data_IF_730119022091
#
_entry.id   IF_730119022091
#
_cell.length_a   1.000
_cell.length_b   1.000
_cell.length_c   1.000
_cell.angle_alpha   90.00
_cell.angle_beta   90.00
_cell.angle_gamma   90.00
#
_symmetry.space_group_name_H-M   'P 1'
#
loop_
_entity.id
_entity.type
_entity.pdbx_description
1 polymer ?
#
# COMPACT_ATOMS: atom_id res chain seq x y z
N UNK A 1 -12.24 10.16 -15.87
CA UNK A 1 -11.69 9.59 -16.52
C UNK A 1 -11.52 8.32 -16.01
N UNK A 2 -11.76 7.48 -17.29
CA UNK A 2 -11.94 6.17 -16.67
C UNK A 2 -10.96 5.02 -16.13
N UNK A 3 -11.23 3.96 -15.25
CA UNK A 3 -10.37 3.72 -14.69
C UNK A 3 -9.07 3.16 -15.56
N UNK A 4 -9.79 2.47 -16.68
CA UNK A 4 -8.26 1.90 -17.67
C UNK A 4 -7.41 2.55 -17.92
N UNK A 5 -7.48 4.26 -17.85
CA UNK A 5 -6.67 4.98 -18.50
C UNK A 5 -5.79 5.04 -17.25
N UNK A 6 -5.73 4.81 -15.71
CA UNK A 6 -5.06 4.67 -14.33
C UNK A 6 -4.10 3.71 -14.45
N UNK A 7 -4.96 2.58 -15.29
CA UNK A 7 -4.43 1.32 -14.82
C UNK A 7 -3.16 1.54 -16.10
N UNK A 8 -3.71 2.28 -17.77
CA UNK A 8 -2.83 1.80 -18.83
C UNK A 8 -1.10 3.26 -18.09
N UNK A 9 -1.67 4.16 -17.64
CA UNK A 9 -0.54 5.32 -16.67
C UNK A 9 0.35 4.53 -15.93
N UNK A 10 -0.23 3.10 -14.95
CA UNK A 10 0.64 2.58 -14.16
C UNK A 10 1.28 1.89 -15.00
N UNK A 11 0.95 1.11 -15.95
CA UNK A 11 2.00 0.48 -16.22
C UNK A 11 2.74 1.22 -17.33
N UNK A 12 2.62 2.53 -17.97
CA UNK A 12 3.58 2.86 -18.58
C UNK A 12 4.19 3.56 -17.15
N UNK A 13 4.32 4.21 -16.41
CA UNK A 13 5.05 4.77 -15.69
C UNK A 13 6.10 3.10 -14.77
N UNK A 14 5.68 2.14 -14.68
CA UNK A 14 6.53 0.98 -14.80
C UNK A 14 7.77 0.76 -15.67
N UNK A 15 7.51 1.29 -16.65
CA UNK A 15 8.60 0.99 -18.01
C UNK A 15 9.86 1.65 -17.84
N UNK A 16 9.51 2.87 -17.70
CA UNK A 16 9.98 4.49 -17.54
C UNK A 16 9.93 5.25 -16.26
N UNK A 17 10.70 4.42 -15.46
CA UNK A 17 10.41 5.15 -13.85
C UNK A 17 11.37 6.72 -13.84
N UNK A 18 11.82 7.43 -14.93
CA UNK A 18 11.76 8.84 -14.96
C UNK A 18 11.22 9.71 -15.24
N UNK A 19 9.57 8.52 -16.06
CA UNK A 19 9.06 9.81 -16.15
C UNK A 19 7.93 10.40 -15.44
N UNK A 20 7.92 12.01 -15.94
CA UNK A 20 7.71 12.43 -14.85
C UNK A 20 6.11 12.94 -15.50
N UNK A 21 5.00 11.76 -15.31
CA UNK A 21 3.78 11.94 -16.19
C UNK A 21 2.69 12.55 -15.38
N UNK A 22 3.09 13.54 -14.36
CA UNK A 22 2.48 14.82 -13.81
C UNK A 22 2.22 16.13 -14.52
N UNK A 23 3.60 16.03 -15.80
CA UNK A 23 3.25 17.07 -16.73
C UNK A 23 2.09 16.39 -18.05
N UNK A 24 2.24 15.03 -18.43
CA UNK A 24 1.38 14.73 -19.23
C UNK A 24 0.06 14.55 -18.38
N UNK A 25 -0.23 14.07 -17.30
CA UNK A 25 -1.36 14.01 -16.70
C UNK A 25 -1.94 15.50 -16.85
N UNK A 26 -1.76 16.35 -16.32
CA UNK A 26 -2.34 17.64 -16.69
C UNK A 26 -3.05 18.56 -17.79
N UNK A 27 -1.69 17.25 -19.04
CA UNK A 27 -2.31 18.26 -20.48
C UNK A 27 -3.51 17.68 -20.43
N UNK A 28 -3.75 16.48 -19.94
CA UNK A 28 -5.42 15.21 -20.72
C UNK A 28 -6.12 15.76 -19.96
N UNK A 29 -5.98 16.41 -18.60
CA UNK A 29 -7.11 17.04 -17.77
C UNK A 29 -7.62 18.22 -18.20
N UNK A 30 -6.80 18.92 -19.44
CA UNK A 30 -7.06 20.07 -19.79
C UNK A 30 -8.29 19.66 -20.83
N UNK A 31 -7.88 19.38 -21.78
CA UNK A 31 -8.99 18.34 -22.74
C UNK A 31 -10.07 17.51 -22.51
N UNK A 32 -10.43 17.11 -21.25
CA UNK A 32 -11.32 16.49 -20.73
C UNK A 32 -12.03 15.48 -21.39
N UNK A 33 -10.83 14.50 -22.14
CA UNK A 33 -11.54 13.54 -22.73
C UNK A 33 -11.50 12.03 -22.54
N UNK A 34 -12.68 11.52 -22.87
CA UNK A 34 -12.28 9.84 -22.69
C UNK A 34 -10.84 9.37 -23.05
N UNK A 35 -10.44 8.66 -22.61
CA UNK A 35 -9.45 7.53 -22.66
C UNK A 35 -8.94 7.28 -23.88
N UNK A 36 -10.26 6.96 -24.68
CA UNK A 36 -10.13 6.31 -26.41
C UNK A 36 -9.77 7.58 -27.05
N UNK A 37 -10.78 8.73 -26.37
CA UNK A 37 -10.35 10.02 -27.33
C UNK A 37 -8.81 10.88 -26.83
N UNK A 38 -8.43 10.96 -25.36
CA UNK A 38 -7.21 11.00 -24.81
C UNK A 38 -6.12 10.21 -26.02
N UNK A 39 -5.93 9.12 -25.89
CA UNK A 39 -5.45 7.92 -26.68
C UNK A 39 -5.23 8.33 -28.74
N UNK A 40 -6.43 8.45 -28.75
CA UNK A 40 -6.35 8.86 -30.40
C UNK A 40 -5.88 10.01 -30.88
N UNK A 41 -6.41 11.32 -29.86
CA UNK A 41 -5.85 12.81 -29.84
C UNK A 41 -4.14 12.52 -29.31
N UNK A 42 -3.16 11.77 -28.62
CA UNK A 42 -2.08 11.36 -27.86
C UNK A 42 -1.13 12.01 -29.07
N UNK A 43 -1.44 11.85 -30.22
CA UNK A 43 -0.36 12.43 -31.08
C UNK A 43 -0.57 14.16 -31.30
N UNK A 44 -1.35 14.42 -31.79
CA UNK A 44 -2.34 15.67 -31.89
C UNK A 44 -1.49 16.60 -30.37
N UNK A 45 -1.62 15.92 -28.87
CA UNK A 45 -1.56 16.26 -27.81
C UNK A 45 0.56 16.71 -27.42
N UNK A 46 0.39 15.38 -28.61
CA UNK A 46 2.56 14.89 -27.80
C UNK A 46 3.15 16.14 -29.06
N UNK A 47 1.98 16.46 -29.96
CA UNK A 47 3.15 17.37 -30.98
C UNK A 47 3.33 18.89 -30.18
N UNK A 48 2.44 19.34 -29.68
CA UNK A 48 3.11 20.20 -29.19
C UNK A 48 3.00 20.30 -27.79
N UNK A 49 3.43 19.15 -27.38
CA UNK A 49 4.07 19.40 -25.66
C UNK A 49 5.79 18.82 -25.94
N UNK A 50 6.06 19.22 -24.48
CA UNK A 50 7.71 19.04 -24.70
C UNK A 50 8.22 18.04 -23.73
N UNK A 51 7.55 16.78 -24.76
CA UNK A 51 7.67 15.62 -23.77
C UNK A 51 8.74 15.10 -24.31
N UNK A 52 9.29 14.21 -23.20
CA UNK A 52 10.58 13.45 -23.60
C UNK A 52 10.52 12.42 -24.72
N UNK A 53 10.67 12.03 -25.89
CA UNK A 53 10.68 11.09 -27.16
C UNK A 53 10.33 9.90 -26.47
N UNK A 54 11.28 9.15 -25.71
CA UNK A 54 10.24 8.06 -24.98
C UNK A 54 9.24 7.63 -24.38
N UNK A 55 8.81 8.76 -23.86
CA UNK A 55 7.26 8.87 -23.57
C UNK A 55 6.58 8.89 -24.18
N UNK A 56 6.29 10.09 -25.13
CA UNK A 56 5.88 9.65 -26.64
C UNK A 56 5.65 8.16 -27.21
N UNK A 57 6.59 7.81 -26.90
CA UNK A 57 6.55 6.31 -27.99
C UNK A 57 6.03 4.78 -27.15
N UNK A 58 6.04 5.09 -25.40
CA UNK A 58 5.46 4.21 -24.85
C UNK A 58 3.95 4.67 -24.45
N UNK A 59 3.51 5.70 -24.74
CA UNK A 59 2.23 6.41 -25.17
C UNK A 59 1.37 5.86 -25.85
N UNK A 60 2.18 5.84 -27.32
CA UNK A 60 1.55 5.47 -28.60
C UNK A 60 1.83 4.02 -28.85
N UNK A 61 2.23 3.06 -27.95
CA UNK A 61 2.75 1.69 -28.15
C UNK A 61 1.06 1.23 -28.49
N UNK A 62 0.62 0.53 -29.28
CA UNK A 62 -0.41 -0.34 -29.59
C UNK A 62 -0.96 -1.48 -28.59
N UNK A 63 0.33 -2.44 -28.15
CA UNK A 63 0.74 -3.06 -28.04
C UNK A 63 0.18 -3.64 -26.15
N UNK A 64 0.69 -2.18 -26.14
CA UNK A 64 0.61 -1.48 -23.87
C UNK A 64 -0.88 -1.53 -24.15
N UNK A 65 -1.34 -0.69 -24.52
CA UNK A 65 -3.24 -0.70 -24.69
C UNK A 65 -3.94 -1.95 -25.05
N UNK A 66 -3.89 -2.15 -26.13
CA UNK A 66 -4.16 -3.75 -26.31
C UNK A 66 -4.25 -4.78 -25.08
N UNK A 67 -3.18 -5.01 -24.47
CA UNK A 67 -2.88 -5.74 -23.64
C UNK A 67 -3.53 -4.62 -22.16
N UNK A 68 -3.65 -3.68 -21.95
CA UNK A 68 -4.10 -3.11 -20.71
C UNK A 68 -5.75 -3.31 -20.86
N UNK A 69 -6.26 -3.16 -22.17
CA UNK A 69 -7.60 -3.46 -22.64
C UNK A 69 -8.15 -5.17 -21.81
N UNK A 70 -7.43 -5.70 -22.21
CA UNK A 70 -7.36 -7.14 -21.93
C UNK A 70 -7.44 -7.33 -20.18
N UNK A 71 -6.14 -6.41 -19.87
CA UNK A 71 -6.18 -6.89 -18.23
C UNK A 71 -7.47 -6.26 -17.68
N UNK A 72 -7.60 -5.01 -17.90
CA UNK A 72 -8.97 -4.54 -17.51
C UNK A 72 -10.22 -5.63 -17.49
N UNK A 73 -10.74 -5.92 -18.73
CA UNK A 73 -11.74 -6.83 -18.65
C UNK A 73 -11.48 -7.80 -17.67
N UNK A 74 -10.23 -8.43 -17.51
CA UNK A 74 -9.81 -9.84 -16.52
C UNK A 74 -10.34 -8.99 -14.98
N UNK A 75 -9.76 -8.38 -14.75
CA UNK A 75 -10.03 -7.37 -13.65
C UNK A 75 -11.55 -7.55 -13.33
N UNK A 76 -12.22 -7.12 -14.24
CA UNK A 76 -13.63 -6.61 -14.00
C UNK A 76 -14.57 -7.96 -14.24
N UNK A 77 -14.17 -8.87 -15.28
CA UNK A 77 -14.92 -10.47 -14.78
C UNK A 77 -14.64 -10.69 -13.58
N UNK A 78 -13.52 -10.84 -13.28
CA UNK A 78 -13.14 -11.36 -11.39
C UNK A 78 -14.02 -10.74 -10.73
N UNK A 79 -14.58 -9.77 -10.48
CA UNK A 79 -15.49 -8.88 -10.06
C UNK A 79 -14.68 -8.10 -8.88
N UNK A 80 -13.49 -8.06 -9.26
CA UNK A 80 -12.46 -7.02 -8.69
C UNK A 80 -12.56 -5.72 -8.94
N UNK A 81 -12.25 -4.34 -7.76
CA UNK A 81 -12.43 -3.10 -8.22
C UNK A 81 -11.35 -2.36 -8.38
N UNK A 82 -11.14 -1.54 -9.12
CA UNK A 82 -9.79 -1.06 -9.54
C UNK A 82 -10.50 0.56 -8.64
N UNK A 83 -9.66 0.96 -7.65
CA UNK A 83 -9.76 1.93 -7.01
C UNK A 83 -8.37 3.25 -7.78
N UNK A 84 -8.83 4.07 -8.62
CA UNK A 84 -7.98 5.07 -8.82
C UNK A 84 -7.71 6.37 -7.67
N UNK A 85 -6.71 7.13 -8.50
CA UNK A 85 -6.10 8.09 -7.29
C UNK A 85 -7.41 9.49 -7.09
N UNK A 86 -8.04 9.48 -7.96
CA UNK A 86 -8.93 10.25 -7.80
C UNK A 86 -10.46 9.52 -7.49
N UNK A 87 -10.40 9.07 -6.82
CA UNK A 87 -11.51 8.26 -6.22
C UNK A 87 -11.77 8.17 -4.84
N UNK A 88 -12.53 8.81 -4.75
CA UNK A 88 -13.00 8.94 -2.64
C UNK A 88 -11.92 7.91 -1.93
N UNK A 89 -12.04 6.73 -1.81
CA UNK A 89 -11.80 5.74 -1.14
C UNK A 89 -10.30 5.63 -1.25
N UNK A 90 -9.25 6.40 -2.51
CA UNK A 90 -7.78 6.18 -2.71
C UNK A 90 -7.31 6.94 -1.08
N UNK A 91 -6.16 6.00 -0.63
CA UNK A 91 -5.81 6.65 0.72
C UNK A 91 -4.79 8.27 0.50
N UNK A 92 -5.74 8.91 1.46
CA UNK A 92 -5.07 10.49 1.31
C UNK A 92 -3.84 10.63 1.71
N UNK A 93 -3.36 10.08 2.78
CA UNK A 93 -1.80 9.77 2.96
C UNK A 93 -0.71 9.83 1.50
N UNK A 94 -1.62 9.08 0.68
CA UNK A 94 -0.42 8.71 0.04
C UNK A 94 -0.72 10.06 -1.69
N UNK A 95 -1.83 10.81 -1.34
CA UNK A 95 -2.43 11.82 -2.15
C UNK A 95 -1.14 12.97 -1.74
N UNK A 96 -1.20 13.16 -0.60
CA UNK A 96 -0.52 14.21 0.53
C UNK A 96 1.16 14.64 -0.08
N UNK A 97 1.50 12.94 -0.29
CA UNK A 97 3.31 12.60 -0.41
C UNK A 97 3.78 12.23 -1.64
N UNK A 98 2.56 12.43 -3.06
CA UNK A 98 2.18 12.67 -4.35
C UNK A 98 3.63 11.12 -4.63
N UNK A 99 3.24 9.93 -3.74
CA UNK A 99 4.06 8.60 -3.80
C UNK A 99 3.52 7.41 -3.57
N UNK A 100 1.93 7.62 -4.00
CA UNK A 100 1.45 6.26 -4.79
C UNK A 100 0.98 6.27 -5.64
N UNK A 101 0.36 4.65 -6.63
CA UNK A 101 0.27 3.99 -7.98
C UNK A 101 -0.93 5.49 -8.01
N UNK A 102 -0.91 5.37 -9.40
CA UNK A 102 -2.29 5.99 -10.14
C UNK A 102 -3.52 5.20 -9.93
N UNK A 103 -3.34 3.97 -9.75
CA UNK A 103 -4.55 3.06 -9.80
C UNK A 103 -4.33 1.62 -8.67
N UNK A 104 -4.80 1.00 -8.00
CA UNK A 104 -4.41 -0.31 -7.09
C UNK A 104 -6.27 -1.09 -7.58
N UNK A 105 -6.06 -1.94 -7.30
CA UNK A 105 -7.25 -3.31 -7.29
C UNK A 105 -7.65 -3.89 -6.07
N UNK A 106 -8.71 -3.98 -5.72
CA UNK A 106 -9.30 -4.70 -4.57
C UNK A 106 -9.88 -5.56 -4.30
N UNK A 107 -10.30 -6.39 -3.74
CA UNK A 107 -10.77 -7.79 -4.11
C UNK A 107 -12.19 -7.48 -3.03
N UNK A 108 -12.41 -6.64 -2.54
CA UNK A 108 -13.53 -6.12 -1.81
C UNK A 108 -13.43 -4.44 -1.28
N UNK A 109 -14.60 -4.26 -0.63
CA UNK A 109 -14.38 -2.72 -0.50
C UNK A 109 -13.76 -2.91 0.75
N UNK A 110 -12.58 -2.30 0.66
CA UNK A 110 -11.80 -1.89 1.70
C UNK A 110 -11.40 -0.23 1.67
N UNK A 111 -11.43 0.15 3.28
CA UNK A 111 -11.03 1.64 3.37
C UNK A 111 -10.01 1.82 3.75
N UNK A 112 -9.20 2.34 3.11
CA UNK A 112 -7.71 2.21 3.15
C UNK A 112 -7.16 3.74 3.89
N UNK A 113 -7.77 4.61 4.09
CA UNK A 113 -8.39 5.62 5.13
C UNK A 113 -8.31 5.78 6.17
N UNK A 114 -9.14 4.35 6.61
CA UNK A 114 -9.10 3.77 8.35
C UNK A 114 -7.28 3.75 8.31
N UNK A 115 -7.07 3.39 10.07
CA UNK A 115 -5.80 2.88 10.34
C UNK A 115 -5.23 1.73 9.83
N UNK A 116 -4.36 1.74 9.53
CA UNK A 116 -3.40 0.42 8.63
C UNK A 116 -2.26 0.23 9.88
N UNK A 117 -2.73 -1.32 10.52
CA UNK A 117 -1.80 -1.88 11.63
C UNK A 117 -0.51 -2.59 11.13
N UNK A 118 0.35 -2.49 10.47
CA UNK A 118 1.52 -3.39 9.94
C UNK A 118 1.73 -4.32 11.70
N UNK A 119 1.84 -6.22 11.74
CA UNK A 119 2.43 -6.81 12.57
C UNK A 119 3.41 -7.65 11.77
N UNK A 120 4.72 -7.01 12.25
CA UNK A 120 5.88 -7.59 12.13
C UNK A 120 6.46 -8.21 12.82
N UNK A 121 6.95 -9.90 12.21
CA UNK A 121 7.70 -10.97 12.57
C UNK A 121 8.50 -11.60 11.43
N UNK A 122 9.78 -12.42 11.88
CA UNK A 122 10.58 -12.97 11.16
C UNK A 122 9.82 -14.05 10.78
N UNK A 123 10.83 -14.23 9.13
CA UNK A 123 10.79 -15.49 8.80
C UNK A 123 10.16 -16.52 9.93
N UNK A 124 11.22 -16.50 10.55
CA UNK A 124 11.20 -18.22 11.68
C UNK A 124 10.87 -17.67 12.75
N UNK A 125 9.73 -17.71 13.13
CA UNK A 125 8.80 -17.20 14.45
C UNK A 125 8.61 -18.47 15.42
N UNK A 126 8.65 -17.57 16.48
CA UNK A 126 8.00 -18.69 17.26
C UNK A 126 6.97 -18.73 17.32
N UNK A 127 5.74 -20.16 18.30
CA UNK A 127 4.94 -20.34 18.72
C UNK A 127 4.00 -18.84 19.31
N UNK A 128 4.72 -18.63 20.09
CA UNK A 128 4.70 -17.35 20.76
C UNK A 128 4.35 -16.02 20.42
N UNK A 129 5.07 -15.97 18.99
CA UNK A 129 5.10 -14.80 18.31
C UNK A 129 3.58 -14.69 17.41
N UNK A 130 3.26 -16.12 16.66
CA UNK A 130 1.92 -16.03 16.01
C UNK A 130 1.16 -16.72 17.11
N UNK A 131 1.35 -16.54 18.66
CA UNK A 131 0.07 -16.02 19.41
C UNK A 131 -0.44 -14.52 19.80
N UNK A 132 0.89 -14.08 19.61
CA UNK A 132 0.75 -12.40 19.81
C UNK A 132 0.38 -11.44 18.20
N UNK A 133 0.93 -12.00 17.28
CA UNK A 133 0.31 -11.69 15.80
C UNK A 133 -1.57 -11.82 15.76
N UNK A 134 -1.85 -13.35 16.29
CA UNK A 134 -3.03 -13.29 16.32
C UNK A 134 -4.05 -12.63 17.73
N UNK A 135 -3.54 -12.05 18.74
CA UNK A 135 -3.92 -11.91 19.82
C UNK A 135 -4.39 -9.76 19.36
N UNK A 136 -3.24 -8.93 19.00
CA UNK A 136 -2.68 -8.01 18.37
C UNK A 136 -3.33 -7.76 17.27
N UNK A 137 -3.69 -8.65 16.23
CA UNK A 137 -4.77 -7.90 14.79
C UNK A 137 -6.03 -8.33 15.31
N UNK A 138 -6.31 -9.26 16.16
CA UNK A 138 -8.26 -9.05 16.75
C UNK A 138 -8.16 -7.69 17.65
N UNK A 139 -7.50 -7.27 18.15
CA UNK A 139 -6.98 -6.04 19.09
C UNK A 139 -7.73 -4.73 17.92
N UNK A 140 -6.81 -4.91 16.75
CA UNK A 140 -6.71 -4.16 15.60
C UNK A 140 -7.96 -3.78 15.08
N UNK A 141 -8.52 -5.39 14.64
CA UNK A 141 -9.84 -5.40 14.18
C UNK A 141 -11.14 -4.95 15.31
N UNK A 142 -11.12 -5.10 16.36
CA UNK A 142 -12.07 -4.63 16.83
C UNK A 142 -11.94 -2.97 17.31
N UNK A 143 -11.04 -2.20 17.16
CA UNK A 143 -11.37 -0.68 16.58
C UNK A 143 -11.08 -0.46 15.47
N UNK A 144 -11.14 -1.07 14.49
CA UNK A 144 -11.98 -1.02 13.16
C UNK A 144 -10.53 -0.58 12.41
N UNK A 145 -9.40 -1.32 12.91
CA UNK A 145 -8.32 -1.11 11.76
C UNK A 145 -8.32 -2.04 10.49
N UNK A 146 -7.48 -1.76 9.68
CA UNK A 146 -7.34 -2.52 8.89
C UNK A 146 -5.53 -3.26 9.49
N UNK A 147 -5.52 -4.49 9.24
CA UNK A 147 -4.76 -5.16 9.90
C UNK A 147 -3.65 -5.70 8.66
N UNK A 148 -2.43 -5.08 8.47
CA UNK A 148 -1.20 -6.00 7.69
C UNK A 148 -0.18 -7.00 7.65
N UNK A 149 -0.37 -8.10 7.74
CA UNK A 149 0.78 -9.48 8.36
C UNK A 149 0.92 -9.62 7.52
N UNK A 150 2.44 -10.48 6.86
CA UNK A 150 2.78 -11.60 6.08
C UNK A 150 2.01 -12.84 6.24
N UNK A 151 1.45 -13.02 7.37
CA UNK A 151 0.81 -14.58 8.23
C UNK A 151 -0.31 -14.70 7.16
N UNK A 152 0.16 -15.95 6.09
CA UNK A 152 -1.27 -15.96 5.43
C UNK A 152 -2.17 -16.74 6.13
N UNK A 153 -1.97 -17.65 7.13
CA UNK A 153 -3.08 -18.65 8.06
C UNK A 153 -3.56 -17.72 9.55
N UNK A 154 -3.50 -16.74 9.42
CA UNK A 154 -4.32 -16.28 10.91
C UNK A 154 -5.66 -16.59 10.62
N UNK A 155 -5.77 -16.32 12.15
CA UNK A 155 -7.62 -16.36 12.26
C UNK A 155 -8.13 -14.82 12.27
N UNK A 156 -7.47 -13.88 11.62
CA UNK A 156 -7.95 -13.02 11.77
C UNK A 156 -8.17 -12.10 10.00
N UNK A 157 -9.32 -11.56 10.46
CA UNK A 157 -9.11 -10.92 8.28
C UNK A 157 -7.92 -10.03 8.68
N UNK A 158 -7.18 -10.23 7.37
CA UNK A 158 -5.86 -9.18 7.13
C UNK A 158 -6.22 -8.90 5.74
N UNK A 159 -5.76 -7.51 5.94
CA UNK A 159 -5.39 -7.05 5.00
C UNK A 159 -4.04 -7.30 3.93
N UNK A 160 -4.09 -8.17 3.31
CA UNK A 160 -3.02 -8.55 2.28
C UNK A 160 -2.68 -7.55 0.60
N UNK A 161 -1.10 -6.69 0.43
CA UNK A 161 -0.53 -6.69 -0.42
C UNK A 161 -0.14 -7.01 -1.21
N UNK A 162 -0.02 -7.11 -2.15
CA UNK A 162 0.39 -8.47 -3.53
C UNK A 162 0.60 -8.17 -4.64
N UNK A 163 1.66 -8.43 -5.17
CA UNK A 163 1.49 -8.27 -6.85
C UNK A 163 0.32 -8.54 -7.84
N UNK A 164 0.30 -7.82 -8.69
CA UNK A 164 -0.95 -7.96 -9.69
C UNK A 164 -0.37 -9.88 -10.32
N UNK A 165 0.33 -9.93 -9.91
CA UNK A 165 1.06 -11.62 -10.99
C UNK A 165 0.26 -12.55 -9.82
N UNK A 166 0.41 -12.54 -8.24
CA UNK A 166 -0.13 -13.46 -8.16
C UNK A 166 -1.28 -12.97 -7.74
N UNK A 167 -2.06 -11.92 -8.02
CA UNK A 167 -3.83 -11.97 -8.61
C UNK A 167 -3.97 -13.28 -9.46
N UNK A 168 -3.17 -13.26 -10.49
CA UNK A 168 -3.28 -14.28 -12.02
C UNK A 168 -2.66 -15.63 -11.54
N UNK A 169 -2.06 -16.09 -10.48
CA UNK A 169 -1.82 -17.48 -10.19
C UNK A 169 -3.21 -18.11 -9.15
N UNK A 170 -4.40 -17.44 -8.80
CA UNK A 170 -5.67 -17.79 -8.10
C UNK A 170 -5.07 -18.76 -6.46
N UNK A 171 -4.29 -17.93 -6.17
CA UNK A 171 -3.50 -18.72 -4.63
C UNK A 171 -4.49 -17.60 -3.43
N UNK A 172 -5.36 -17.17 -4.27
CA UNK A 172 -6.03 -15.57 -3.08
C UNK A 172 -7.36 -16.84 -2.35
N UNK A 173 -6.95 -17.17 -1.22
CA UNK A 173 -8.01 -16.92 0.01
C UNK A 173 -9.16 -16.50 0.27
N UNK A 174 -10.00 -17.04 -0.22
CA UNK A 174 -11.38 -16.12 0.31
C UNK A 174 -11.94 -15.62 1.78
N UNK A 175 -11.25 -15.46 2.75
CA UNK A 175 -11.11 -15.16 3.64
C UNK A 175 -10.54 -14.18 3.85
N UNK A 176 -10.12 -13.66 3.22
CA UNK A 176 -8.59 -12.39 3.50
C UNK A 176 -9.06 -11.23 2.22
N UNK A 177 -8.93 -9.71 3.00
CA UNK A 177 -8.89 -8.64 1.66
C UNK A 177 -7.23 -8.71 1.14
N UNK A 178 -7.58 -8.38 -0.30
CA UNK A 178 -6.74 -8.24 -0.84
C UNK A 178 -6.53 -7.14 -1.52
N UNK A 179 -5.71 -6.34 -1.90
CA UNK A 179 -4.63 -5.44 -2.43
C UNK A 179 -3.50 -5.74 -3.34
N UNK A 180 -4.40 -5.89 -4.83
CA UNK A 180 -3.67 -6.20 -5.50
C UNK A 180 -2.61 -4.66 -6.62
N UNK A 181 -1.60 -4.90 -6.69
CA UNK A 181 -0.49 -3.21 -6.97
C UNK A 181 -0.18 -3.76 -8.55
N UNK A 182 -0.88 -3.33 -9.51
CA UNK A 182 -0.44 -3.47 -10.90
C UNK A 182 0.75 -2.52 -11.25
N UNK A 183 1.95 -3.05 -11.28
CA UNK A 183 3.39 -2.21 -11.91
C UNK A 183 3.86 -1.23 -10.68
N UNK A 184 3.53 -1.39 -9.27
CA UNK A 184 3.89 -0.95 -8.76
C UNK A 184 4.73 -1.45 -7.49
N UNK A 185 5.81 -1.05 -6.60
CA UNK A 185 6.15 -1.22 -5.18
C UNK A 185 5.78 -1.79 -3.86
N UNK A 186 5.39 -3.07 -3.83
CA UNK A 186 4.62 -3.42 -2.80
C UNK A 186 4.93 -2.55 -1.83
N UNK A 187 6.69 -2.44 -0.89
CA UNK A 187 7.06 -2.26 -0.10
C UNK A 187 7.20 -0.68 0.15
N UNK A 188 7.36 -0.23 -0.61
CA UNK A 188 6.50 1.42 -0.95
C UNK A 188 5.82 1.79 -0.94
N UNK A 189 4.38 0.98 -1.45
CA UNK A 189 2.83 1.08 -0.97
C UNK A 189 2.56 0.83 0.16
N UNK A 190 3.11 -0.31 1.12
CA UNK A 190 2.90 -0.79 2.40
C UNK A 190 3.40 0.42 3.19
N UNK A 191 5.15 0.91 3.27
CA UNK A 191 5.57 2.27 3.79
C UNK A 191 4.56 3.02 3.93
N UNK A 192 3.98 3.72 2.85
CA UNK A 192 2.87 5.09 3.07
C UNK A 192 1.75 4.58 3.62
N UNK A 193 1.37 3.34 3.55
CA UNK A 193 -0.05 2.73 3.93
C UNK A 193 0.14 2.61 5.53
N UNK A 194 0.76 2.45 6.04
CA UNK A 194 1.20 1.95 7.80
C UNK A 194 0.89 3.30 8.36
N UNK A 195 0.21 3.38 9.91
CA UNK A 195 0.01 4.22 10.66
C UNK A 195 0.65 3.52 11.95
N UNK A 196 0.53 2.46 12.02
CA UNK A 196 1.15 1.90 13.34
C UNK A 196 2.39 0.55 12.79
N UNK A 197 3.60 0.37 13.10
CA UNK A 197 4.13 -0.91 13.47
C UNK A 197 4.13 -1.40 14.36
N UNK A 198 3.96 -2.56 14.47
CA UNK A 198 3.67 -3.71 15.71
C UNK A 198 4.91 -4.66 15.00
N UNK A 199 6.04 -4.58 15.96
CA UNK A 199 6.85 -5.70 16.20
C UNK A 199 7.19 -7.12 16.82
N UNK A 200 7.20 -7.77 16.82
CA UNK A 200 6.13 -8.88 17.70
C UNK A 200 8.08 -9.67 18.07
N UNK A 201 8.19 -10.08 16.96
CA UNK A 201 9.90 -10.75 16.51
C UNK A 201 10.68 -9.86 15.77
N UNK A 202 11.45 -9.41 16.09
CA UNK A 202 12.82 -9.03 15.04
C UNK A 202 14.21 -9.68 15.28
N UNK A 203 15.07 -9.84 14.04
CA UNK A 203 16.22 -10.03 14.22
C UNK A 203 17.06 -8.96 13.38
N UNK A 204 18.15 -8.36 13.32
CA UNK A 204 18.61 -7.95 12.72
C UNK A 204 18.93 -8.09 11.53
N UNK A 205 17.78 -7.55 10.64
CA UNK A 205 17.76 -7.75 9.11
C UNK A 205 17.33 -6.44 8.71
N UNK A 206 18.04 -6.07 7.01
CA UNK A 206 18.15 -5.32 6.23
C UNK A 206 16.61 -4.22 6.39
N UNK A 207 15.60 -5.56 6.13
CA UNK A 207 14.15 -5.23 5.77
C UNK A 207 13.64 -4.31 6.95
N UNK A 208 13.48 -5.30 7.94
CA UNK A 208 13.25 -4.20 9.56
C UNK A 208 14.01 -3.15 9.56
N UNK A 209 15.18 -2.64 9.65
CA UNK A 209 15.75 -1.75 9.45
C UNK A 209 15.35 -0.62 8.89
N UNK A 210 15.25 -1.01 7.85
CA UNK A 210 14.98 0.12 6.62
C UNK A 210 13.54 0.39 6.92
N UNK A 211 12.62 -0.26 6.97
CA UNK A 211 11.36 0.14 7.49
C UNK A 211 11.03 0.52 8.67
N UNK A 212 11.32 0.14 9.97
CA UNK A 212 11.41 1.53 11.59
C UNK A 212 11.89 2.51 10.91
N UNK A 213 13.00 2.90 10.25
CA UNK A 213 13.68 4.35 10.15
C UNK A 213 13.01 4.71 9.13
N UNK A 214 11.62 4.53 8.03
CA UNK A 214 11.44 5.53 7.37
C UNK A 214 10.11 5.42 8.64
N UNK A 215 9.53 4.34 9.28
CA UNK A 215 8.58 4.87 10.10
C UNK A 215 8.95 6.27 11.40
N UNK A 216 10.21 6.38 11.35
CA UNK A 216 10.56 7.31 11.93
C UNK A 216 10.56 8.61 11.28
N UNK A 217 11.06 8.60 10.00
CA UNK A 217 11.58 9.78 9.39
C UNK A 217 10.24 10.63 9.13
N UNK A 218 8.74 9.60 9.46
CA UNK A 218 7.34 9.98 8.78
C UNK A 218 6.58 10.54 9.91
N UNK A 219 7.20 10.31 11.32
CA UNK A 219 7.03 10.40 12.45
C UNK A 219 5.29 9.17 12.97
N UNK A 220 5.41 8.38 12.02
CA UNK A 220 4.84 7.09 12.65
C UNK A 220 5.15 6.61 13.91
N UNK A 221 4.22 5.52 14.22
CA UNK A 221 4.41 4.88 15.61
C UNK A 221 4.45 3.42 14.87
N UNK A 222 5.37 2.83 16.22
CA UNK A 222 6.46 1.80 16.24
C UNK A 222 6.50 1.57 17.76
N UNK A 223 6.39 0.26 17.81
CA UNK A 223 5.80 -0.37 19.23
C UNK A 223 6.16 -1.75 19.30
N UNK A 224 6.78 -1.76 19.78
CA UNK A 224 7.32 -3.09 20.37
C UNK A 224 7.58 -4.09 21.31
N UNK A 225 7.18 -5.14 21.44
CA UNK A 225 6.78 -6.43 21.85
C UNK A 225 8.05 -6.67 23.04
N UNK A 226 8.14 -6.36 23.80
CA UNK A 226 9.42 -7.14 24.89
C UNK A 226 9.53 -8.79 24.84
N UNK A 227 10.73 -9.28 24.73
CA UNK A 227 11.26 -10.45 24.99
C UNK A 227 12.43 -10.38 25.50
N UNK A 228 12.87 -12.12 26.11
CA UNK A 228 13.50 -12.28 27.18
C UNK A 228 14.96 -11.94 26.38
N UNK A 229 16.21 -11.57 27.15
CA UNK A 229 17.59 -11.54 26.26
C UNK A 229 18.21 -12.64 25.88
N UNK A 230 17.65 -13.80 26.24
CA UNK A 230 18.14 -15.21 25.38
C UNK A 230 17.29 -15.59 24.38
N UNK A 231 16.31 -14.39 23.47
CA UNK A 231 15.98 -15.06 21.97
C UNK A 231 16.18 -13.88 21.29
N UNK A 232 16.84 -15.37 20.57
CA UNK A 232 17.81 -14.49 19.58
C UNK A 232 16.77 -14.03 18.17
N UNK A 233 15.36 -14.36 18.60
CA UNK A 233 14.56 -13.91 17.66
C UNK A 233 14.20 -12.85 17.68
N UNK A 234 14.29 -11.98 19.15
CA UNK A 234 13.70 -11.08 19.36
C UNK A 234 14.80 -9.82 20.22
N UNK A 235 16.24 -9.85 19.14
CA UNK A 235 17.37 -9.25 19.77
C UNK A 235 17.25 -7.71 19.35
N UNK A 236 16.69 -7.70 17.86
CA UNK A 236 16.61 -7.09 17.37
C UNK A 236 15.18 -5.30 18.31
N UNK A 237 14.27 -6.52 18.48
CA UNK A 237 13.13 -5.77 19.09
C UNK A 237 13.76 -5.48 20.58
N UNK A 238 14.07 -6.06 21.38
CA UNK A 238 14.91 -5.31 22.55
C UNK A 238 15.92 -4.21 22.44
N UNK A 239 16.52 -4.41 21.31
CA UNK A 239 17.57 -3.02 20.70
C UNK A 239 16.99 -2.12 20.64
N UNK A 240 15.39 -2.05 19.84
CA UNK A 240 14.67 -0.93 19.35
C UNK A 240 14.03 -0.11 20.97
N UNK A 241 13.48 -1.21 21.41
CA UNK A 241 12.89 -0.51 22.82
C UNK A 241 14.32 0.39 23.48
N UNK A 242 15.64 -0.49 23.36
CA UNK A 242 16.87 0.57 24.00
C UNK A 242 16.63 2.01 23.27
N UNK A 243 16.70 2.14 21.88
CA UNK A 243 16.90 3.16 21.34
C UNK A 243 15.39 4.57 21.36
N UNK A 244 14.48 3.92 22.25
CA UNK A 244 13.40 4.62 22.75
C UNK A 244 11.68 4.48 21.50
N UNK A 245 12.11 3.02 21.46
CA UNK A 245 10.40 2.43 20.56
C UNK A 245 9.36 2.22 21.78
N UNK A 246 8.30 2.55 21.50
CA UNK A 246 7.48 2.64 22.80
C UNK A 246 6.70 0.91 22.98
N UNK A 247 6.88 0.33 23.86
CA UNK A 247 6.61 -1.12 24.55
C UNK A 247 5.39 -0.76 24.37
N UNK A 248 4.90 -2.32 24.01
CA UNK A 248 3.88 -3.01 23.93
C UNK A 248 3.75 -4.16 25.04
N UNK A 249 3.05 -3.77 26.10
CA UNK A 249 2.84 -4.96 26.99
C UNK A 249 1.71 -5.84 26.47
N UNK A 250 0.40 -4.86 26.53
CA UNK A 250 -1.06 -5.31 26.34
C UNK A 250 -1.98 -5.00 25.87
N UNK A 251 -3.52 -5.33 25.52
CA UNK A 251 -4.07 -4.92 24.80
C UNK A 251 -4.16 -3.24 24.92
N UNK A 252 -4.37 -2.57 26.16
CA UNK A 252 -4.23 -0.78 26.26
C UNK A 252 -3.20 -0.36 25.49
N UNK A 253 -2.51 -0.81 25.87
CA UNK A 253 -1.07 0.38 25.09
C UNK A 253 -1.40 0.27 23.61
N UNK A 254 -1.84 -0.65 22.74
CA UNK A 254 -2.32 -0.63 21.52
C UNK A 254 -3.17 0.23 21.12
N UNK A 255 -4.77 -0.18 21.50
CA UNK A 255 -5.95 0.59 22.19
C UNK A 255 -5.42 2.28 22.25
N UNK A 256 -4.80 2.62 23.23
CA UNK A 256 -4.18 3.69 23.40
C UNK A 256 -4.03 4.93 22.34
N UNK A 257 -2.52 3.96 21.43
CA UNK A 257 -1.99 4.70 20.52
C UNK A 257 -2.95 4.35 19.07
N UNK A 258 -4.02 3.59 19.11
CA UNK A 258 -5.05 3.98 17.96
C UNK A 258 -6.12 4.67 18.35
N UNK A 259 -6.38 4.93 19.58
CA UNK A 259 -7.73 6.35 19.64
C UNK A 259 -6.74 7.63 19.89
N UNK A 260 -5.65 7.65 19.79
CA UNK A 260 -4.58 8.58 19.80
C UNK A 260 -4.68 9.50 18.37
N UNK A 261 -4.15 8.58 17.35
CA UNK A 261 -4.57 8.77 15.94
C UNK A 261 -5.64 8.99 15.26
N UNK A 262 -6.64 9.10 16.30
CA UNK A 262 -7.62 9.66 16.00
C UNK A 262 -8.13 10.96 16.24
N UNK A 263 -7.81 11.05 17.33
CA UNK A 263 -7.94 12.76 17.88
C UNK A 263 -6.87 13.30 16.83
N UNK A 264 -5.72 13.06 16.16
CA UNK A 264 -4.98 14.27 15.39
C UNK A 264 -5.26 14.63 14.25
N UNK A 265 -6.73 12.99 13.45
CA UNK A 265 -7.19 13.44 12.47
C UNK A 265 -8.23 14.13 12.38
N UNK A 266 -9.35 14.52 13.73
CA UNK A 266 -9.96 15.93 13.70
C UNK A 266 -9.53 17.09 14.36
N UNK A 267 -7.98 17.10 14.79
CA UNK A 267 -7.49 18.79 14.87
C UNK A 267 -7.22 19.23 13.53
N UNK A 268 -6.66 18.16 12.78
CA UNK A 268 -6.38 18.45 11.02
C UNK A 268 -7.65 19.38 10.30
N UNK A 269 -9.04 19.04 10.63
CA UNK A 269 -10.17 19.06 9.84
C UNK A 269 -10.80 20.54 10.69
N UNK A 270 -10.09 21.12 11.48
CA UNK A 270 -10.68 22.42 12.20
C UNK A 270 -9.67 23.67 11.86
N UNK A 271 -8.74 23.47 11.23
CA UNK A 271 -7.42 24.93 10.82
C UNK A 271 -7.76 24.62 9.15
#
# INVERSE_FOLDING_TARGET
MDKIHFLWLQKISSINKKLNLEKYINEIYKYNEDIIEAFNNTKSILKDSNLDLSIVECLLDKNIIENTKFEYNNIIKSGYKIVKIEDREYPRKMLENKKGPFCYIASCNIDLNNKNVCIYYNDYFSKYAKNLVSYFGKIACEENANVLTQYKNSKIECLNIVSYEDMKSNTILSENKYIFLPFFNIEEFELYLIDILVIVEARYEEKIIKLVDEMAKSAKEVLVVPSTVFNKNSYFSNYLIKQGADVLLNKWDLKFVLKRLISWQFFLFII
#
